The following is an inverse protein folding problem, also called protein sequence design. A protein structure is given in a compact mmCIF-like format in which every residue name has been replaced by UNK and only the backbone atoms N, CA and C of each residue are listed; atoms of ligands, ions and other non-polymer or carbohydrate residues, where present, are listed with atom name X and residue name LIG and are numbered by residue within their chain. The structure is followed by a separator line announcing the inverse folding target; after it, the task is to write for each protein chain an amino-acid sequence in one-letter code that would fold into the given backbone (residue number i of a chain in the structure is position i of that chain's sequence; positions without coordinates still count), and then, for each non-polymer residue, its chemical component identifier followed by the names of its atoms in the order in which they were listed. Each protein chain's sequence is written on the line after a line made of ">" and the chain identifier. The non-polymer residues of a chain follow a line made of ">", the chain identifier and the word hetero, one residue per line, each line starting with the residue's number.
data_IF_722315854641
#
_entry.id   IF_722315854641
#
_cell.length_a   1.000
_cell.length_b   1.000
_cell.length_c   1.000
_cell.angle_alpha   90.00
_cell.angle_beta   90.00
_cell.angle_gamma   90.00
#
_symmetry.space_group_name_H-M   'P 1'
#
loop_
_entity.id
_entity.type
_entity.pdbx_description
1 polymer ?
#
# COMPACT_ATOMS: atom_id res chain seq x y z
N UNK A 1 -25.60 -15.87 59.36
CA UNK A 1 -26.40 -15.76 58.17
C UNK A 1 -26.51 -14.65 57.82
N UNK A 2 -25.10 -14.01 57.11
CA UNK A 2 -25.42 -13.14 56.35
C UNK A 2 -25.44 -13.01 54.85
N UNK A 3 -25.96 -12.33 53.85
CA UNK A 3 -26.36 -12.60 52.34
C UNK A 3 -25.01 -12.44 51.62
N UNK A 4 -25.06 -13.51 51.19
CA UNK A 4 -24.28 -13.64 49.53
C UNK A 4 -24.78 -12.42 49.07
N UNK A 5 -23.92 -11.39 48.68
CA UNK A 5 -24.06 -10.57 47.77
C UNK A 5 -24.26 -10.90 46.13
N UNK A 6 -25.00 -11.91 45.55
CA UNK A 6 -24.85 -11.75 44.10
C UNK A 6 -24.90 -11.11 43.33
N UNK A 7 -23.53 -11.26 42.42
CA UNK A 7 -22.66 -10.20 40.93
C UNK A 7 -24.10 -10.23 40.72
N UNK A 8 -24.78 -9.17 39.81
CA UNK A 8 -25.54 -9.55 38.71
C UNK A 8 -25.05 -10.30 37.19
N UNK A 9 -25.24 -10.89 36.56
CA UNK A 9 -24.84 -11.43 35.55
C UNK A 9 -24.85 -10.59 34.10
N UNK A 10 -24.01 -10.00 33.93
CA UNK A 10 -24.16 -8.68 32.83
C UNK A 10 -23.15 -7.70 32.54
N UNK A 11 -21.79 -7.97 32.97
CA UNK A 11 -20.72 -7.02 32.81
C UNK A 11 -19.46 -8.05 32.67
N UNK A 12 -18.55 -8.65 31.60
CA UNK A 12 -17.46 -9.45 31.40
C UNK A 12 -16.36 -8.01 31.68
N UNK A 13 -15.29 -8.86 31.80
CA UNK A 13 -13.97 -8.40 32.10
C UNK A 13 -13.32 -8.01 30.87
N UNK A 14 -13.36 -6.42 30.94
CA UNK A 14 -12.37 -6.15 29.18
C UNK A 14 -11.24 -6.30 29.40
N UNK A 15 -10.66 -6.99 28.72
CA UNK A 15 -9.56 -7.24 28.39
C UNK A 15 -9.15 -6.04 27.25
N UNK A 16 -7.63 -5.31 27.81
CA UNK A 16 -6.75 -4.55 26.72
C UNK A 16 -5.50 -5.59 26.71
N UNK A 17 -5.28 -5.14 25.52
CA UNK A 17 -3.59 -5.45 25.30
C UNK A 17 -3.34 -4.23 24.24
N UNK A 18 -1.87 -4.13 24.41
CA UNK A 18 -1.54 -3.14 23.41
C UNK A 18 -0.55 -3.07 22.50
N UNK A 19 -0.38 -3.09 21.06
CA UNK A 19 1.13 -3.10 20.44
C UNK A 19 2.11 -1.73 20.36
N UNK A 20 2.57 -1.27 20.92
CA UNK A 20 3.47 -0.10 20.88
C UNK A 20 3.72 0.39 19.41
N UNK A 21 3.91 1.71 19.22
CA UNK A 21 4.55 1.92 17.95
C UNK A 21 6.49 1.67 18.20
N UNK A 22 7.12 1.13 19.50
CA UNK A 22 7.90 1.36 19.70
C UNK A 22 8.66 -0.11 19.29
N UNK A 23 7.70 -1.18 19.73
CA UNK A 23 7.86 -2.72 19.28
C UNK A 23 7.30 -2.49 17.58
N UNK A 24 9.36 -3.06 16.95
CA UNK A 24 9.00 -2.98 15.72
C UNK A 24 7.95 -4.36 15.12
N UNK A 25 7.19 -4.29 14.06
CA UNK A 25 6.43 -5.06 13.16
C UNK A 25 6.83 -5.09 11.66
N UNK A 26 7.84 -5.93 11.46
CA UNK A 26 7.85 -6.44 10.32
C UNK A 26 6.78 -6.40 9.27
N UNK A 27 7.34 -5.73 7.88
CA UNK A 27 6.18 -5.93 6.83
C UNK A 27 5.65 -7.01 6.97
N UNK A 28 4.83 -7.05 6.49
CA UNK A 28 3.84 -8.18 6.33
C UNK A 28 2.35 -8.63 6.76
N UNK A 29 1.73 -9.30 7.12
CA UNK A 29 0.31 -9.55 7.39
C UNK A 29 0.30 -10.44 8.69
N UNK A 30 0.23 -9.96 9.40
CA UNK A 30 -0.15 -10.37 10.97
C UNK A 30 -1.61 -10.54 11.66
N UNK A 31 -1.59 -11.74 12.47
CA UNK A 31 -2.72 -12.34 12.26
C UNK A 31 -3.04 -12.30 13.92
N UNK A 32 -3.86 -11.69 14.46
CA UNK A 32 -4.15 -11.70 16.13
C UNK A 32 -4.75 -12.46 16.61
N UNK A 33 -4.27 -13.07 17.57
CA UNK A 33 -4.55 -14.31 18.42
C UNK A 33 -4.66 -13.66 20.02
N UNK A 34 -4.98 -14.42 20.79
CA UNK A 34 -5.44 -14.29 22.47
C UNK A 34 -5.31 -15.76 23.03
N UNK A 35 -4.18 -15.66 24.00
CA UNK A 35 -4.12 -16.41 24.74
C UNK A 35 -4.70 -16.34 26.21
N UNK A 36 -5.31 -16.85 26.82
CA UNK A 36 -5.58 -16.70 28.33
C UNK A 36 -5.17 -17.85 29.01
N UNK A 37 -4.27 -17.78 29.91
CA UNK A 37 -3.31 -18.65 30.79
C UNK A 37 -2.64 -19.54 29.08
N UNK A 38 -2.88 -21.32 29.43
CA UNK A 38 -2.23 -22.11 29.32
C UNK A 38 -3.18 -22.69 28.25
N UNK A 39 -4.38 -21.78 27.71
CA UNK A 39 -5.25 -22.44 26.53
C UNK A 39 -4.78 -22.26 25.05
N UNK A 40 -5.46 -23.22 24.62
CA UNK A 40 -5.31 -22.81 22.83
C UNK A 40 -5.28 -21.62 22.05
N UNK A 41 -3.99 -20.79 21.86
CA UNK A 41 -4.53 -19.43 21.17
C UNK A 41 -5.91 -19.22 20.39
N UNK A 42 -7.02 -17.95 20.69
CA UNK A 42 -7.92 -18.15 20.35
C UNK A 42 -7.55 -16.97 18.82
N UNK A 43 -7.95 -17.26 17.52
CA UNK A 43 -8.01 -15.92 16.78
C UNK A 43 -8.91 -14.96 17.20
N UNK A 44 -8.31 -13.78 17.00
CA UNK A 44 -9.52 -12.73 17.25
C UNK A 44 -10.14 -12.26 16.13
N UNK A 45 -11.45 -12.25 16.04
CA UNK A 45 -12.59 -11.69 15.51
C UNK A 45 -12.25 -10.20 15.17
N UNK A 46 -12.70 -9.13 14.00
CA UNK A 46 -12.18 -8.00 13.77
C UNK A 46 -13.88 -7.21 14.86
N UNK A 47 -13.58 -6.12 16.30
CA UNK A 47 -14.21 -4.86 15.89
C UNK A 47 -15.00 -4.27 15.11
N UNK A 48 -14.97 -3.22 15.81
CA UNK A 48 -15.20 -1.46 15.45
C UNK A 48 -13.57 -1.17 15.62
N UNK A 49 -13.28 -0.55 14.34
CA UNK A 49 -11.75 0.51 14.07
C UNK A 49 -12.09 1.44 13.83
N UNK A 50 -11.49 2.21 14.70
CA UNK A 50 -10.92 3.77 14.47
C UNK A 50 -9.60 3.87 13.66
N UNK A 51 -9.45 4.22 12.55
CA UNK A 51 -8.82 4.42 11.68
C UNK A 51 -8.73 6.01 11.47
N UNK A 52 -9.38 6.73 11.93
CA UNK A 52 -9.32 8.20 11.86
C UNK A 52 -7.51 8.79 11.50
N UNK A 53 -7.23 8.42 12.90
CA UNK A 53 -5.70 8.93 13.11
C UNK A 53 -4.59 8.41 12.05
N UNK A 54 -4.78 7.31 11.19
CA UNK A 54 -4.13 7.06 10.35
C UNK A 54 -4.03 8.02 9.17
N UNK A 55 -5.28 8.31 8.60
CA UNK A 55 -5.93 9.16 7.31
C UNK A 55 -5.54 10.58 7.37
N UNK A 56 -5.02 11.05 8.56
CA UNK A 56 -4.59 12.71 8.95
C UNK A 56 -3.01 12.69 8.83
N UNK A 57 -2.75 11.39 9.30
CA UNK A 57 -1.21 11.54 9.70
C UNK A 57 -0.13 11.71 8.77
N UNK A 58 0.82 12.64 9.66
CA UNK A 58 2.08 13.01 7.97
C UNK A 58 3.08 12.78 9.25
N UNK A 59 4.36 11.35 8.55
CA UNK A 59 5.53 11.26 9.88
C UNK A 59 6.03 12.37 9.50
N UNK A 60 6.79 12.96 10.55
CA UNK A 60 8.02 14.08 10.43
C UNK A 60 9.24 13.80 9.56
N UNK A 61 8.93 12.40 9.26
CA UNK A 61 10.53 11.67 8.80
C UNK A 61 11.51 11.64 9.83
N UNK A 62 11.43 11.87 10.93
CA UNK A 62 12.18 11.79 12.09
C UNK A 62 13.00 10.78 12.17
N UNK A 63 12.45 9.77 12.53
CA UNK A 63 12.65 7.94 12.61
C UNK A 63 13.46 7.92 11.34
N UNK A 64 13.77 8.33 10.43
CA UNK A 64 14.71 7.89 9.54
C UNK A 64 14.11 6.80 8.45
N UNK A 65 12.36 6.57 8.80
CA UNK A 65 11.51 4.88 8.45
C UNK A 65 10.61 5.82 8.55
N UNK A 66 9.61 5.10 7.69
CA UNK A 66 7.90 5.14 7.83
C UNK A 66 7.53 3.85 8.22
N UNK A 67 6.65 3.99 9.43
CA UNK A 67 6.06 2.85 10.27
C UNK A 67 4.57 3.14 10.07
N UNK A 68 3.66 1.86 9.57
CA UNK A 68 2.34 1.88 9.64
C UNK A 68 1.99 0.04 9.68
N UNK A 69 0.73 0.43 10.63
CA UNK A 69 -0.02 -0.75 10.82
C UNK A 69 -1.27 -0.28 10.70
N UNK A 70 -2.13 -1.36 9.53
CA UNK A 70 -3.36 -1.15 9.64
C UNK A 70 -4.48 -2.08 9.53
N UNK A 71 -4.94 -2.18 11.17
CA UNK A 71 -5.80 -3.59 11.53
C UNK A 71 -7.21 -3.83 10.10
N UNK A 72 -7.12 -4.47 9.46
CA UNK A 72 -8.35 -5.22 8.89
C UNK A 72 -8.58 -6.54 9.31
N UNK A 73 -10.05 -6.47 8.34
CA UNK A 73 -10.64 -7.92 8.17
C UNK A 73 -10.70 -8.52 6.35
N UNK A 74 -9.23 -9.60 6.58
CA UNK A 74 -9.43 -9.64 5.05
C UNK A 74 -10.88 -10.30 4.38
N UNK A 75 -11.27 -9.75 3.40
CA UNK A 75 -12.60 -10.16 2.95
C UNK A 75 -12.50 -12.20 2.49
N UNK A 76 -13.17 -13.05 3.44
CA UNK A 76 -13.23 -14.05 2.04
C UNK A 76 -14.04 -13.70 0.95
N UNK A 77 -13.71 -14.07 -0.10
CA UNK A 77 -13.96 -14.29 -1.21
C UNK A 77 -15.52 -14.26 -1.51
N UNK A 78 -16.17 -13.14 -2.14
CA UNK A 78 -17.64 -13.34 -2.37
C UNK A 78 -18.66 -14.19 -1.53
N UNK A 79 -19.49 -13.74 -0.90
CA UNK A 79 -20.52 -13.62 -0.24
C UNK A 79 -21.35 -14.71 -1.64
N UNK A 80 -21.31 -15.95 -1.42
CA UNK A 80 -22.23 -16.77 -2.05
C UNK A 80 -23.53 -16.11 -2.14
N UNK A 81 -24.22 -15.98 -3.21
CA UNK A 81 -25.15 -14.82 -3.40
C UNK A 81 -26.46 -15.53 -2.48
N UNK A 82 -26.90 -14.69 -1.65
CA UNK A 82 -28.24 -15.55 -1.14
C UNK A 82 -27.87 -15.95 0.43
N UNK A 83 -26.90 -15.94 1.20
CA UNK A 83 -26.27 -16.27 2.32
C UNK A 83 -26.75 -14.94 3.22
N UNK A 84 -26.70 -14.82 4.69
CA UNK A 84 -26.73 -14.18 5.43
C UNK A 84 -25.20 -13.82 5.61
N UNK A 85 -25.18 -12.34 6.14
CA UNK A 85 -23.77 -11.71 5.95
C UNK A 85 -22.78 -12.75 6.95
N UNK A 86 -22.04 -13.11 6.00
CA UNK A 86 -20.69 -14.01 6.57
C UNK A 86 -19.98 -13.62 6.98
N UNK A 87 -19.81 -14.01 8.72
CA UNK A 87 -18.79 -13.93 9.80
C UNK A 87 -17.55 -12.93 8.93
N UNK A 88 -17.63 -11.37 9.98
CA UNK A 88 -16.19 -10.66 10.00
C UNK A 88 -15.50 -11.88 9.89
N UNK A 89 -14.63 -11.51 8.84
CA UNK A 89 -12.98 -13.01 8.25
C UNK A 89 -12.43 -12.35 9.76
N UNK A 90 -11.50 -12.98 10.50
CA UNK A 90 -10.46 -12.84 11.38
C UNK A 90 -9.18 -11.59 11.41
N UNK A 91 -9.40 -10.98 12.53
CA UNK A 91 -8.46 -9.43 12.80
C UNK A 91 -6.72 -10.09 11.81
N UNK A 92 -6.55 -9.02 11.08
CA UNK A 92 -4.99 -9.16 10.96
C UNK A 92 -4.58 -7.87 10.58
N UNK A 93 -3.36 -7.52 11.01
CA UNK A 93 -2.56 -6.08 10.99
C UNK A 93 -1.49 -6.24 9.83
N UNK A 94 -2.14 -5.42 8.91
CA UNK A 94 -1.32 -5.25 7.56
C UNK A 94 -0.10 -4.35 8.11
N UNK A 95 0.97 -4.75 7.96
CA UNK A 95 2.36 -3.49 8.83
C UNK A 95 3.46 -3.52 7.53
N UNK A 96 3.77 -2.49 7.40
CA UNK A 96 4.88 -2.07 6.75
C UNK A 96 5.86 -1.40 7.15
N UNK A 97 7.43 -1.69 7.18
CA UNK A 97 8.17 -0.50 7.52
C UNK A 97 9.44 -0.17 6.65
N UNK A 98 9.75 0.59 6.48
CA UNK A 98 10.25 1.29 4.90
C UNK A 98 11.27 2.36 5.53
N UNK A 99 12.55 1.90 4.85
CA UNK A 99 13.66 3.16 5.07
C UNK A 99 14.61 2.98 3.64
N UNK A 100 14.80 4.19 3.26
CA UNK A 100 13.66 5.39 2.89
C UNK A 100 12.04 4.44 2.21
N UNK A 101 11.42 6.00 1.94
CA UNK A 101 10.30 5.38 1.36
C UNK A 101 9.52 6.64 0.97
N UNK A 102 8.95 6.16 -0.03
CA UNK A 102 8.49 7.26 -1.47
C UNK A 102 7.45 7.16 -1.14
N UNK A 103 5.96 8.02 -1.25
CA UNK A 103 4.74 7.72 -0.61
C UNK A 103 4.39 8.51 -2.16
N UNK A 104 3.70 7.50 -2.94
CA UNK A 104 2.50 8.11 -3.52
C UNK A 104 1.34 9.24 -3.48
N UNK A 105 1.16 10.39 -4.00
CA UNK A 105 -0.05 10.99 -3.56
C UNK A 105 -0.95 11.20 -4.58
N UNK A 106 -1.13 12.24 -5.04
CA UNK A 106 -2.50 12.29 -6.40
C UNK A 106 -1.66 12.19 -7.39
N UNK A 107 -2.54 10.59 -7.74
CA UNK A 107 -2.21 10.04 -9.25
C UNK A 107 -3.07 11.18 -9.94
N UNK A 108 -2.63 11.57 -11.40
CA UNK A 108 -3.28 11.79 -12.80
C UNK A 108 -2.86 11.31 -13.70
N UNK A 109 -4.06 10.73 -14.26
CA UNK A 109 -3.95 9.91 -15.99
C UNK A 109 -4.43 10.86 -16.54
N UNK A 110 -3.71 11.56 -17.67
CA UNK A 110 -4.15 12.44 -18.27
C UNK A 110 -3.63 11.74 -20.00
N UNK A 111 -4.58 12.02 -21.02
CA UNK A 111 -4.33 11.40 -22.19
C UNK A 111 -3.67 10.07 -22.51
N UNK A 112 -2.16 10.02 -22.82
CA UNK A 112 -1.44 8.98 -22.81
C UNK A 112 -0.38 9.09 -21.92
N UNK A 113 -0.65 8.81 -20.58
CA UNK A 113 0.43 8.91 -19.45
C UNK A 113 0.11 9.36 -18.25
N UNK A 114 0.62 9.24 -17.06
CA UNK A 114 0.64 8.95 -15.62
C UNK A 114 1.80 10.02 -15.12
N UNK A 115 0.99 10.81 -14.30
CA UNK A 115 1.46 12.32 -13.78
C UNK A 115 1.27 11.73 -12.12
N UNK A 116 3.16 11.15 -11.80
CA UNK A 116 3.02 10.97 -10.45
C UNK A 116 4.06 11.90 -9.68
N UNK A 117 2.69 12.17 -7.95
CA UNK A 117 3.32 13.40 -7.48
C UNK A 117 3.19 12.96 -5.72
N UNK A 118 4.47 12.83 -5.06
CA UNK A 118 4.34 12.33 -3.75
C UNK A 118 5.51 12.85 -2.85
N UNK A 119 6.20 12.17 -2.19
CA UNK A 119 6.66 12.79 -1.01
C UNK A 119 7.79 11.40 -0.72
N UNK A 120 9.03 11.87 -0.34
CA UNK A 120 10.08 11.32 0.38
C UNK A 120 10.04 11.01 1.58
N UNK A 121 10.40 10.00 2.46
CA UNK A 121 10.49 10.22 3.82
C UNK A 121 11.75 9.43 4.20
N UNK A 122 12.14 9.62 5.37
CA UNK A 122 13.70 9.15 5.74
C UNK A 122 14.99 9.29 4.85
N UNK A 123 14.90 10.44 4.00
CA UNK A 123 16.20 10.95 3.51
C UNK A 123 15.55 12.24 2.61
N UNK A 124 16.48 12.63 2.10
CA UNK A 124 16.34 13.95 0.46
C UNK A 124 16.78 13.85 -0.44
N UNK A 125 17.00 14.56 -0.78
CA UNK A 125 17.54 14.24 -2.51
C UNK A 125 18.52 15.23 -2.29
N UNK A 126 19.38 14.04 -3.60
CA UNK A 126 20.93 15.06 -4.27
C UNK A 126 20.89 15.33 -5.36
N UNK A 127 21.80 15.89 -6.23
CA UNK A 127 22.04 16.44 -7.68
C UNK A 127 21.80 14.78 -8.17
N UNK A 128 21.49 14.81 -9.74
CA UNK A 128 20.80 13.33 -10.22
C UNK A 128 20.20 12.66 -10.20
N UNK A 129 19.13 13.49 -8.45
CA UNK A 129 17.83 12.24 -8.59
C UNK A 129 17.12 12.06 -10.07
N UNK A 130 16.74 10.91 -9.71
CA UNK A 130 15.97 10.78 -11.18
C UNK A 130 14.50 9.22 -10.78
N UNK A 131 13.63 9.17 -11.21
CA UNK A 131 13.05 8.22 -11.50
C UNK A 131 13.22 6.68 -12.45
N UNK A 132 12.57 5.94 -12.04
CA UNK A 132 13.18 4.71 -13.23
C UNK A 132 11.47 3.60 -13.55
N UNK A 133 11.24 3.89 -14.11
CA UNK A 133 10.07 2.81 -15.09
C UNK A 133 11.48 1.44 -15.63
N UNK A 134 10.56 0.29 -14.74
CA UNK A 134 11.35 -0.95 -15.03
C UNK A 134 10.65 -2.06 -15.42
N UNK A 135 10.47 -2.82 -16.63
CA UNK A 135 9.51 -4.11 -16.61
C UNK A 135 9.79 -4.92 -15.49
N UNK A 136 8.77 -5.98 -15.03
CA UNK A 136 9.28 -6.49 -13.80
C UNK A 136 9.45 -7.67 -13.76
N UNK A 137 9.18 -8.00 -15.42
CA UNK A 137 9.16 -9.90 -15.65
C UNK A 137 10.35 -9.50 -16.85
N UNK A 138 10.83 -8.88 -17.42
CA UNK A 138 12.15 -8.77 -18.60
C UNK A 138 13.29 -8.07 -17.69
N UNK A 139 14.64 -8.66 -17.71
CA UNK A 139 15.36 -8.22 -17.32
C UNK A 139 15.89 -7.22 -19.12
N UNK A 140 16.27 -5.70 -18.32
CA UNK A 140 16.34 -4.78 -19.49
C UNK A 140 16.39 -3.76 -18.83
N UNK A 141 17.71 -2.64 -19.33
CA UNK A 141 17.67 -1.33 -18.83
C UNK A 141 16.59 -0.34 -18.25
N UNK A 142 16.46 0.16 -16.97
CA UNK A 142 15.61 1.21 -16.85
C UNK A 142 15.70 2.24 -17.79
N UNK A 143 13.98 2.55 -17.78
CA UNK A 143 13.73 4.06 -18.59
C UNK A 143 13.79 5.18 -16.55
N UNK A 144 15.11 5.86 -17.65
CA UNK A 144 14.98 6.93 -16.01
C UNK A 144 14.21 8.18 -16.97
N UNK A 145 13.23 9.21 -15.93
CA UNK A 145 12.61 9.96 -16.07
C UNK A 145 13.55 11.14 -15.33
N UNK A 146 13.44 12.10 -15.65
CA UNK A 146 13.50 13.07 -14.88
C UNK A 146 12.23 13.40 -13.69
N UNK A 147 13.05 14.00 -12.35
CA UNK A 147 12.22 14.16 -11.24
C UNK A 147 12.70 15.83 -10.61
N UNK A 148 11.12 16.69 -10.72
CA UNK A 148 11.30 17.92 -10.37
C UNK A 148 10.85 17.81 -8.78
N UNK A 149 12.22 18.59 -8.04
CA UNK A 149 12.34 17.97 -6.94
C UNK A 149 12.08 19.27 -6.25
N UNK A 150 10.69 19.30 -4.96
CA UNK A 150 10.65 20.41 -3.83
C UNK A 150 10.45 20.05 -2.69
N UNK A 151 11.65 20.07 -1.75
CA UNK A 151 12.12 19.88 -0.69
C UNK A 151 11.87 18.26 -0.25
N UNK A 152 11.00 17.50 0.02
CA UNK A 152 10.94 16.53 0.26
C UNK A 152 9.67 15.50 -0.85
N UNK A 153 9.31 16.52 -1.96
CA UNK A 153 8.05 16.34 -2.73
C UNK A 153 8.71 15.91 -3.88
N UNK A 154 8.44 14.95 -4.64
CA UNK A 154 8.54 14.75 -6.32
C UNK A 154 7.45 14.72 -7.10
N UNK A 155 7.98 15.16 -8.61
CA UNK A 155 7.08 15.07 -9.52
C UNK A 155 7.57 14.46 -10.50
N UNK A 156 7.20 13.72 -11.36
CA UNK A 156 7.87 12.69 -12.50
C UNK A 156 5.73 12.81 -13.83
N UNK A 157 6.63 12.53 -15.08
CA UNK A 157 5.60 11.91 -15.75
C UNK A 157 6.13 10.40 -16.39
N UNK A 158 4.75 9.86 -16.60
CA UNK A 158 5.51 8.41 -17.33
C UNK A 158 4.57 8.41 -18.59
N UNK A 159 4.90 8.72 -19.78
CA UNK A 159 4.50 7.98 -21.19
C UNK A 159 4.29 6.70 -21.28
N UNK A 160 3.14 6.07 -22.19
CA UNK A 160 2.82 4.87 -22.15
C UNK A 160 3.16 4.49 -23.38
N UNK A 161 3.04 5.18 -24.41
CA UNK A 161 3.48 4.83 -25.71
C UNK A 161 5.10 4.47 -25.70
N UNK A 162 6.10 4.95 -24.62
CA UNK A 162 7.05 3.83 -24.42
C UNK A 162 7.48 2.86 -23.93
N UNK A 163 6.18 2.49 -23.46
CA UNK A 163 5.91 0.88 -22.73
C UNK A 163 5.35 -0.33 -23.65
N UNK A 164 6.37 -1.37 -23.74
CA UNK A 164 5.61 -2.57 -24.28
C UNK A 164 4.77 -3.28 -23.33
N UNK A 165 3.97 -3.91 -23.78
CA UNK A 165 3.17 -4.97 -22.98
C UNK A 165 3.44 -5.71 -21.75
N UNK A 166 3.08 -5.60 -20.77
CA UNK A 166 3.60 -5.86 -19.54
C UNK A 166 3.33 -5.19 -18.15
N UNK A 167 4.23 -5.53 -17.20
CA UNK A 167 4.00 -4.29 -16.10
C UNK A 167 5.51 -4.17 -15.82
N UNK A 168 5.18 -2.91 -15.54
CA UNK A 168 6.65 -1.82 -15.31
C UNK A 168 6.35 -1.02 -13.82
N UNK A 169 7.22 -1.41 -12.89
CA UNK A 169 7.84 -0.80 -11.49
C UNK A 169 7.93 0.59 -11.60
N UNK A 170 7.70 1.41 -10.83
CA UNK A 170 8.01 3.03 -11.01
C UNK A 170 8.87 2.85 -9.54
N UNK A 171 10.10 3.02 -9.66
CA UNK A 171 11.03 3.98 -8.51
C UNK A 171 11.73 4.98 -8.23
N UNK A 172 11.76 5.62 -7.42
CA UNK A 172 12.60 6.42 -6.85
C UNK A 172 13.98 6.13 -6.76
N UNK A 173 14.95 6.79 -7.18
CA UNK A 173 16.23 7.16 -7.24
C UNK A 173 16.97 8.67 -6.39
N UNK A 174 16.47 8.70 -5.10
CA UNK A 174 16.51 9.98 -4.53
C UNK A 174 18.15 10.44 -4.86
N UNK A 175 18.91 9.80 -4.74
CA UNK A 175 20.12 10.50 -4.90
C UNK A 175 20.87 9.91 -6.35
N UNK A 176 20.56 9.94 -7.46
CA UNK A 176 21.24 9.29 -8.94
C UNK A 176 21.55 7.41 -8.79
N UNK A 177 22.38 7.37 -9.12
CA UNK A 177 23.06 5.90 -9.84
C UNK A 177 23.78 5.70 -8.48
N UNK A 178 24.17 6.00 -7.30
CA UNK A 178 25.23 5.13 -6.42
C UNK A 178 24.18 5.66 -5.23
N UNK A 179 23.16 5.85 -5.56
CA UNK A 179 21.94 6.16 -3.96
C UNK A 179 21.32 4.62 -3.71
N UNK A 180 20.30 4.82 -3.13
CA UNK A 180 19.26 3.87 -2.60
C UNK A 180 18.28 3.55 -3.82
N UNK A 181 17.48 2.37 -4.30
CA UNK A 181 16.20 2.36 -5.12
C UNK A 181 15.19 1.79 -4.66
N UNK A 182 14.21 3.47 -4.30
CA UNK A 182 13.00 3.55 -3.47
C UNK A 182 11.83 2.95 -3.71
N UNK A 183 11.14 2.13 -3.70
CA UNK A 183 10.10 1.32 -4.21
C UNK A 183 8.80 2.44 -4.28
N UNK A 184 8.49 3.12 -5.35
CA UNK A 184 7.35 3.80 -4.85
C UNK A 184 5.97 3.34 -4.66
N UNK A 185 5.01 4.05 -3.29
CA UNK A 185 3.94 3.29 -2.44
C UNK A 185 3.05 4.16 -1.67
N UNK A 186 1.66 3.82 -1.48
CA UNK A 186 1.10 4.56 -0.84
C UNK A 186 0.53 3.73 0.33
N UNK A 187 1.12 4.12 1.52
CA UNK A 187 0.83 3.26 2.54
C UNK A 187 0.65 4.32 3.82
N UNK A 188 0.33 5.64 3.54
CA UNK A 188 -0.22 6.58 4.57
C UNK A 188 -1.30 7.05 4.44
N UNK A 189 -2.39 5.95 4.58
CA UNK A 189 -3.98 6.11 4.08
C UNK A 189 -4.47 5.16 5.43
N UNK A 190 -5.51 5.15 5.60
CA UNK A 190 -6.72 3.55 6.26
C UNK A 190 -6.83 2.63 5.30
N UNK A 191 -6.10 2.42 4.20
CA UNK A 191 -6.37 1.38 3.16
C UNK A 191 -5.56 0.02 3.19
N UNK A 192 -5.60 -0.66 3.87
CA UNK A 192 -5.22 -2.30 4.37
C UNK A 192 -4.34 -2.57 2.47
N UNK A 193 -5.07 -3.07 1.78
CA UNK A 193 -5.18 -3.46 0.51
C UNK A 193 -5.69 -2.62 -0.82
N UNK A 194 -4.65 -2.18 -1.28
CA UNK A 194 -5.09 -0.66 -2.22
C UNK A 194 -5.61 -1.27 -3.82
N UNK A 195 -4.79 -2.40 -4.22
CA UNK A 195 -5.33 -2.94 -4.77
C UNK A 195 -6.96 -2.80 -5.58
N UNK A 196 -7.74 -4.03 -5.02
CA UNK A 196 -9.03 -3.82 -4.93
C UNK A 196 -9.85 -2.35 -4.97
N UNK A 197 -9.03 -1.80 -4.54
CA UNK A 197 -9.83 -0.15 -3.57
C UNK A 197 -9.69 0.66 -4.90
N UNK A 198 -8.38 1.44 -5.29
CA UNK A 198 -8.04 1.98 -6.12
C UNK A 198 -8.09 1.96 -7.35
N UNK A 199 -9.17 2.07 -8.45
CA UNK A 199 -9.30 1.76 -10.01
C UNK A 199 -8.74 3.05 -10.32
N UNK A 200 -8.01 3.21 -11.35
CA UNK A 200 -7.79 4.22 -12.44
C UNK A 200 -8.40 4.23 -13.67
N UNK A 201 -8.53 4.85 -14.57
CA UNK A 201 -9.39 5.03 -16.15
C UNK A 201 -7.56 4.21 -16.37
N UNK A 202 -8.10 3.60 -17.92
CA UNK A 202 -6.94 2.94 -18.80
C UNK A 202 -7.06 3.93 -19.62
N UNK A 203 -5.55 4.12 -20.77
CA UNK A 203 -5.92 5.26 -21.60
C UNK A 203 -5.35 3.72 -23.02
N UNK A 204 -6.23 3.94 -23.47
CA UNK A 204 -5.62 3.22 -25.33
C UNK A 204 -4.61 4.07 -26.02
N UNK A 205 -3.25 3.68 -26.26
CA UNK A 205 -2.33 4.08 -26.95
C UNK A 205 -1.25 3.39 -27.91
N UNK A 206 -1.38 4.19 -28.89
CA UNK A 206 -0.53 3.38 -30.22
C UNK A 206 0.80 3.58 -29.80
N UNK A 207 1.57 2.45 -29.91
CA UNK A 207 2.99 2.20 -29.44
C UNK A 207 3.96 1.58 -31.04
N UNK A 208 5.07 1.43 -30.63
CA UNK A 208 5.92 0.76 -31.13
C UNK A 208 6.05 -0.76 -31.61
N UNK A 209 5.02 -1.40 -30.43
CA UNK A 209 4.57 -2.61 -30.26
C UNK A 209 3.14 -2.88 -30.56
N UNK A 210 2.46 -1.70 -31.39
CA UNK A 210 1.11 -2.21 -31.37
C UNK A 210 0.41 -1.18 -30.83
N UNK A 211 -1.28 -0.76 -30.69
CA UNK A 211 -2.13 -0.63 -30.04
C UNK A 211 -2.11 -1.94 -28.51
N UNK A 212 -2.19 -0.59 -27.72
CA UNK A 212 -1.81 -0.84 -26.11
C UNK A 212 -3.33 -0.53 -25.50
N UNK A 213 -3.72 -1.11 -24.13
CA UNK A 213 -4.42 -0.14 -23.18
C UNK A 213 -3.55 -0.27 -22.11
N UNK A 214 -3.04 1.08 -21.21
CA UNK A 214 -2.13 0.98 -19.96
C UNK A 214 -2.73 1.59 -19.01
N UNK A 215 -2.28 2.04 -18.21
CA UNK A 215 -2.95 2.30 -16.92
C UNK A 215 -2.15 2.17 -15.32
N UNK A 216 -2.56 2.95 -14.44
CA UNK A 216 -1.98 2.90 -13.11
C UNK A 216 -2.10 1.79 -12.07
N UNK A 217 -2.05 0.99 -11.46
CA UNK A 217 -2.52 0.27 -10.22
C UNK A 217 -1.51 -0.16 -9.05
N UNK A 218 -2.27 -0.40 -8.18
CA UNK A 218 -1.09 -0.75 -6.94
C UNK A 218 -1.89 -2.30 -6.92
N UNK A 219 -0.21 -2.84 -6.27
CA UNK A 219 0.23 -3.91 -6.08
C UNK A 219 -0.44 -4.78 -4.93
N UNK A 220 -0.45 -5.55 -4.67
CA UNK A 220 -0.71 -6.79 -3.33
C UNK A 220 0.35 -6.46 -2.43
N UNK A 221 1.20 -5.48 -2.64
CA UNK A 221 1.82 -4.65 -1.60
C UNK A 221 2.04 -3.31 -1.49
N UNK A 222 0.90 -3.00 -1.78
CA UNK A 222 0.72 -1.59 -1.89
C UNK A 222 1.78 -0.97 -2.71
N UNK A 223 2.41 -0.88 -3.69
CA UNK A 223 3.54 -0.64 -4.43
C UNK A 223 2.59 -0.25 -6.27
N UNK A 224 3.21 0.98 -6.81
CA UNK A 224 2.68 1.67 -7.82
C UNK A 224 3.23 1.18 -8.76
N UNK A 225 2.69 0.46 -10.15
CA UNK A 225 2.76 0.23 -11.18
C UNK A 225 2.32 1.19 -12.39
N UNK A 226 2.52 0.34 -13.49
CA UNK A 226 1.76 0.52 -14.73
C UNK A 226 1.81 -0.54 -15.38
N UNK A 227 0.28 -1.31 -15.92
CA UNK A 227 0.33 -2.43 -16.16
C UNK A 227 0.01 -1.55 -17.88
N UNK A 228 0.36 -2.64 -18.93
CA UNK A 228 0.13 -2.40 -20.24
C UNK A 228 -0.14 -3.49 -20.81
N UNK A 229 -1.50 -3.71 -21.86
CA UNK A 229 -1.90 -4.86 -22.19
C UNK A 229 -2.10 -4.56 -23.64
N UNK A 230 -1.64 -5.74 -24.26
CA UNK A 230 -2.10 -5.55 -26.00
C UNK A 230 -3.52 -5.23 -26.34
N UNK A 231 -3.95 -4.28 -27.07
CA UNK A 231 -5.50 -4.25 -27.49
C UNK A 231 -5.33 -6.01 -28.94
N UNK A 232 -6.39 -6.38 -29.04
CA UNK A 232 -6.65 -7.44 -29.49
C UNK A 232 -6.81 -6.77 -31.41
N UNK A 233 -6.30 -6.65 -32.10
CA UNK A 233 -6.32 -6.49 -33.17
C UNK A 233 -7.92 -6.46 -34.35
N UNK A 234 -8.71 -5.31 -34.94
CA UNK A 234 -9.61 -5.34 -34.90
C UNK A 234 -9.62 -6.32 -36.26
N UNK A 235 -11.17 -7.02 -36.04
CA UNK A 235 -11.35 -8.00 -36.77
C UNK A 235 -11.58 -7.17 -38.37
#
# INVERSE_FOLDING_TARGET
>A
MNHGRTMPAGQGVRLRAALPSTVPLPEGRWDAYACVADDEPLRLAPGATDLRALAVRVPSGSRGHVAVRIPYSPTLGFARAGGPPSRQGDLTVRSWLRAPHAEAGDLRVQGAGLTVRGRLFGTGFAPGACAEVRARHSPGPARRVEVAVDENRFGFSVGYAALGPGVWDLWLRPHGESGPRVRIARLLDDVADKKPVFTYPRARVDTAYGPVEAGPYYTRDNDLSVSVTACPSPQ
#
